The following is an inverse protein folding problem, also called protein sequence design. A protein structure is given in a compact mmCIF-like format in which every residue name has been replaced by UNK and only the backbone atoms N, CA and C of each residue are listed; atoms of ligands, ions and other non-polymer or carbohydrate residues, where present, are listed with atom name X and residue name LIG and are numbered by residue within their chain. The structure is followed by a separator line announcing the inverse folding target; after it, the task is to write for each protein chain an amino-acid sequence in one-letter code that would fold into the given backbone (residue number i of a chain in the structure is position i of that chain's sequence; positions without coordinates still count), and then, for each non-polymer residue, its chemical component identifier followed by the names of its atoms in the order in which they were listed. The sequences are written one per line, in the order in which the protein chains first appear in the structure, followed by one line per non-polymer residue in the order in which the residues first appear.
data_IF_579934728134
#
_entry.id   IF_579934728134
#
_cell.length_a   1.000
_cell.length_b   1.000
_cell.length_c   1.000
_cell.angle_alpha   90.00
_cell.angle_beta   90.00
_cell.angle_gamma   90.00
#
_symmetry.space_group_name_H-M   'P 1'
#
loop_
_entity.id
_entity.type
_entity.pdbx_description
1 polymer ?
#
# COMPACT_ATOMS: atom_id res chain seq x y z
N UNK A 1 1.65 -0.58 8.90
CA UNK A 1 0.34 0.00 8.21
C UNK A 1 -0.79 -0.75 8.71
N UNK A 2 -0.64 -1.58 8.17
CA UNK A 2 -2.23 -2.69 8.28
C UNK A 2 -2.38 -2.68 10.09
N UNK A 3 -1.15 -3.24 10.92
CA UNK A 3 -1.48 -3.01 12.45
C UNK A 3 -1.70 -1.77 12.87
N UNK A 4 -1.07 -0.65 13.05
CA UNK A 4 -1.40 0.90 13.21
C UNK A 4 -2.90 0.65 12.59
N UNK A 5 -3.54 0.51 11.79
CA UNK A 5 -5.04 1.28 10.83
C UNK A 5 -5.83 0.27 11.44
N UNK A 6 -5.68 -1.02 12.17
CA UNK A 6 -6.61 -1.41 12.71
C UNK A 6 -6.30 -2.15 14.17
N UNK A 7 -5.25 -1.95 14.38
CA UNK A 7 -5.24 -2.01 16.24
C UNK A 7 -5.28 -0.68 17.20
N UNK A 8 -4.37 0.55 16.57
CA UNK A 8 -4.17 1.76 16.60
C UNK A 8 -3.04 1.73 17.17
N UNK A 9 -2.67 2.22 18.41
CA UNK A 9 -1.16 2.30 19.00
C UNK A 9 -1.24 1.80 20.26
N UNK A 10 -2.44 0.92 20.24
CA UNK A 10 -2.50 -0.08 21.99
C UNK A 10 -1.31 -1.15 21.79
N UNK A 11 -0.93 -2.03 22.91
CA UNK A 11 0.18 -3.06 23.22
C UNK A 11 -0.79 -3.99 21.85
N UNK A 12 -0.28 -4.30 20.63
CA UNK A 12 -0.94 -5.09 19.64
C UNK A 12 -0.72 -6.77 20.35
N UNK A 13 -2.00 -7.33 21.00
CA UNK A 13 -1.93 -8.49 21.10
C UNK A 13 -2.32 -9.80 20.13
N UNK A 14 -2.08 -9.01 18.68
CA UNK A 14 -2.23 -9.64 17.37
C UNK A 14 -0.88 -10.80 17.42
N UNK A 15 -1.10 -11.83 16.99
CA UNK A 15 -0.54 -12.96 16.56
C UNK A 15 -0.23 -13.32 15.46
N UNK A 16 0.06 -13.74 14.35
CA UNK A 16 0.25 -13.36 13.15
C UNK A 16 -0.13 -14.85 13.45
N UNK A 17 -0.83 -15.53 12.28
CA UNK A 17 -0.88 -17.48 11.89
C UNK A 17 0.38 -17.81 11.28
N UNK A 18 0.92 -18.93 11.56
CA UNK A 18 2.15 -19.35 10.98
C UNK A 18 1.69 -20.18 9.67
N UNK A 19 2.28 -20.53 8.43
CA UNK A 19 3.55 -19.23 9.02
C UNK A 19 3.61 -17.84 8.19
N UNK A 20 4.42 -16.93 8.60
CA UNK A 20 4.56 -15.80 7.61
C UNK A 20 5.58 -16.03 6.51
N UNK A 21 4.87 -14.69 5.65
CA UNK A 21 5.61 -14.74 4.20
C UNK A 21 6.69 -13.46 3.85
N UNK A 22 7.65 -13.17 3.63
CA UNK A 22 8.79 -12.08 3.44
C UNK A 22 8.21 -11.40 2.19
N UNK A 23 7.41 -11.90 1.31
CA UNK A 23 6.99 -11.52 -0.49
C UNK A 23 5.73 -11.64 -0.17
N UNK A 24 5.20 -11.03 -1.21
CA UNK A 24 3.57 -10.70 -1.73
C UNK A 24 3.14 -12.11 -2.41
N UNK A 25 3.85 -12.38 -3.47
CA UNK A 25 3.82 -13.52 -4.20
C UNK A 25 3.68 -14.84 -3.30
N UNK A 26 4.34 -14.90 -1.99
CA UNK A 26 4.42 -16.07 -1.23
C UNK A 26 3.12 -16.13 -0.63
N UNK A 27 2.89 -15.25 -0.66
CA UNK A 27 1.43 -14.11 0.48
C UNK A 27 0.38 -15.42 -0.44
N UNK A 28 0.14 -14.94 -1.96
CA UNK A 28 -0.84 -15.64 -2.45
C UNK A 28 -0.65 -17.33 -3.17
N UNK A 29 0.31 -17.60 -2.30
CA UNK A 29 0.94 -18.78 -3.02
C UNK A 29 0.38 -19.50 -1.43
N UNK A 30 0.32 -18.99 -0.62
CA UNK A 30 0.02 -19.46 0.93
C UNK A 30 -1.69 -19.61 0.92
N UNK A 31 -2.37 -18.72 0.64
CA UNK A 31 -3.63 -18.12 0.57
C UNK A 31 -4.43 -19.22 -0.09
N UNK A 32 -3.91 -19.49 -1.57
CA UNK A 32 -3.98 -20.29 -2.38
C UNK A 32 -4.43 -22.06 -1.88
N UNK A 33 -3.52 -22.21 -0.95
CA UNK A 33 -3.28 -23.35 0.06
C UNK A 33 -4.16 -23.60 0.92
N UNK A 34 -4.66 -22.81 1.49
CA UNK A 34 -5.11 -23.07 2.90
C UNK A 34 -6.81 -22.45 3.00
N UNK A 35 -7.04 -23.57 3.33
CA UNK A 35 -9.08 -23.18 3.98
C UNK A 35 -9.04 -21.98 4.52
N UNK A 36 -10.46 -21.11 4.45
CA UNK A 36 -10.51 -20.05 5.19
C UNK A 36 -9.54 -19.59 5.64
N UNK A 37 -8.69 -19.18 5.26
CA UNK A 37 -7.83 -18.04 4.96
C UNK A 37 -7.89 -16.68 4.88
N UNK A 38 -7.71 -15.79 6.13
CA UNK A 38 -7.73 -14.67 5.94
C UNK A 38 -6.47 -13.92 5.63
N UNK A 39 -5.59 -12.78 4.74
CA UNK A 39 -4.63 -12.05 4.34
C UNK A 39 -4.61 -10.50 4.33
N UNK A 40 -3.72 -9.96 4.23
CA UNK A 40 -3.64 -8.62 3.28
C UNK A 40 -2.32 -8.73 2.34
N UNK A 41 -2.46 -7.92 1.11
CA UNK A 41 -1.72 -7.88 0.32
C UNK A 41 -1.74 -6.29 -0.33
N UNK A 42 -0.70 -6.12 -1.21
CA UNK A 42 -1.15 -4.65 -1.76
C UNK A 42 -1.79 -5.11 -2.74
N UNK A 43 -2.30 -3.99 -3.70
CA UNK A 43 -3.14 -3.74 -4.68
C UNK A 43 -1.88 -4.46 -6.10
N UNK A 44 -1.10 -4.40 -6.01
CA UNK A 44 -0.11 -4.60 -7.29
C UNK A 44 -0.25 -6.18 -7.45
N UNK A 45 -0.42 -6.87 -6.33
CA UNK A 45 -0.44 -8.34 -6.37
C UNK A 45 -2.10 -8.93 -6.08
N UNK A 46 -2.81 -8.12 -6.29
CA UNK A 46 -4.49 -8.61 -6.10
C UNK A 46 -4.77 -9.04 -7.17
N UNK A 47 -4.50 -8.02 -8.16
CA UNK A 47 -5.42 -7.29 -9.13
C UNK A 47 -6.19 -9.13 -9.99
N UNK A 48 -5.12 -10.16 -10.41
CA UNK A 48 -5.55 -11.40 -11.12
C UNK A 48 -5.99 -12.60 -9.97
N UNK A 49 -5.84 -12.16 -8.66
CA UNK A 49 -5.93 -12.95 -7.58
C UNK A 49 -7.53 -13.72 -7.87
N UNK A 50 -7.63 -15.20 -7.40
CA UNK A 50 -8.97 -15.67 -7.20
C UNK A 50 -9.54 -15.71 -5.61
N UNK A 51 -9.07 -14.35 -4.67
CA UNK A 51 -9.33 -14.56 -3.70
C UNK A 51 -10.62 -13.10 -3.49
N UNK A 52 -11.22 -12.99 -2.73
CA UNK A 52 -12.48 -11.81 -2.64
C UNK A 52 -11.62 -10.98 -1.58
N UNK A 53 -12.09 -9.90 -2.16
CA UNK A 53 -11.50 -8.37 -1.47
C UNK A 53 -12.51 -8.04 -0.01
N UNK A 54 -12.10 -8.11 0.72
CA UNK A 54 -13.06 -7.86 2.27
C UNK A 54 -13.30 -6.81 2.47
N UNK A 55 -14.58 -5.67 2.51
CA UNK A 55 -14.57 -4.42 2.52
C UNK A 55 -14.52 -3.98 4.17
N UNK A 56 -13.83 -3.15 4.54
CA UNK A 56 -13.46 -2.30 6.02
C UNK A 56 -14.52 -1.07 6.09
N UNK A 57 -14.79 -1.48 6.69
CA UNK A 57 -16.16 -0.36 7.57
C UNK A 57 -17.39 -0.32 6.21
N UNK A 58 -17.55 -1.10 5.69
CA UNK A 58 -18.76 -1.35 4.16
C UNK A 58 -18.00 -0.48 2.65
N UNK A 59 -16.96 -0.09 2.92
CA UNK A 59 -15.95 0.11 1.98
C UNK A 59 -14.97 -0.80 1.10
N UNK A 60 -15.13 -0.65 -0.21
CA UNK A 60 -14.28 -1.64 -1.09
C UNK A 60 -13.01 -1.33 -0.73
N UNK A 61 -11.88 -1.94 -1.48
CA UNK A 61 -10.35 -2.03 -1.32
C UNK A 61 -10.00 -1.63 -2.75
N UNK A 62 -10.37 -0.52 -3.40
CA UNK A 62 -10.50 -0.09 -4.62
C UNK A 62 -9.95 1.53 -4.44
N UNK A 63 -9.21 1.43 -5.79
CA UNK A 63 -7.87 3.14 -5.98
C UNK A 63 -8.58 4.30 -6.00
N UNK A 64 -10.40 4.09 -6.27
CA UNK A 64 -10.90 5.34 -6.35
C UNK A 64 -11.34 5.68 -4.84
N UNK A 65 -11.67 4.72 -4.21
CA UNK A 65 -11.71 4.43 -2.27
C UNK A 65 -10.42 5.17 -1.69
N UNK A 66 -9.65 4.86 -1.63
CA UNK A 66 -8.30 5.22 -1.52
C UNK A 66 -8.09 6.76 -1.70
N UNK A 67 -7.95 7.31 -3.00
CA UNK A 67 -8.00 8.51 -3.22
C UNK A 67 -8.78 9.94 -2.39
N UNK A 68 -9.79 9.57 -2.19
CA UNK A 68 -10.09 10.69 -1.02
C UNK A 68 -10.15 10.25 0.51
N UNK A 69 -9.91 8.90 0.32
CA UNK A 69 -9.67 8.09 2.14
C UNK A 69 -10.93 7.32 2.48
N UNK A 70 -11.66 7.19 1.77
CA UNK A 70 -12.86 6.76 1.92
C UNK A 70 -12.71 5.13 2.51
N UNK A 71 -11.24 4.71 1.79
CA UNK A 71 -10.68 3.31 2.35
C UNK A 71 -9.84 3.27 3.09
N UNK A 72 -9.28 3.54 4.79
CA UNK A 72 -8.46 4.01 5.27
C UNK A 72 -7.24 3.45 5.13
N UNK A 73 -7.27 2.19 4.72
CA UNK A 73 -5.72 1.07 4.87
C UNK A 73 -4.95 1.47 3.53
N UNK A 74 -4.01 2.43 3.75
CA UNK A 74 -3.23 3.25 2.79
C UNK A 74 -1.67 4.03 3.18
N UNK A 75 -0.87 3.44 2.24
CA UNK A 75 0.26 4.19 2.98
C UNK A 75 0.95 4.76 1.81
N UNK A 76 1.77 5.89 1.87
CA UNK A 76 2.28 6.23 0.73
C UNK A 76 3.91 5.75 0.51
N UNK A 77 4.46 5.37 -0.17
CA UNK A 77 5.49 4.50 -0.49
C UNK A 77 7.01 5.86 -0.58
N UNK A 78 7.64 5.21 0.19
CA UNK A 78 9.12 6.23 0.57
C UNK A 78 10.36 5.76 -0.30
N UNK A 79 11.08 6.69 -1.04
CA UNK A 79 12.25 6.14 -1.62
C UNK A 79 13.47 7.15 -0.74
N UNK A 80 14.00 6.77 0.22
CA UNK A 80 15.23 7.61 0.64
C UNK A 80 16.84 7.02 -0.16
N UNK A 81 17.56 7.95 -0.22
CA UNK A 81 18.90 8.20 -0.31
C UNK A 81 19.67 8.85 1.00
N UNK A 82 21.12 8.55 0.70
CA UNK A 82 22.11 9.38 1.57
C UNK A 82 22.16 10.33 1.28
N UNK A 83 22.23 11.69 2.48
CA UNK A 83 22.71 12.94 2.19
C UNK A 83 23.50 13.41 1.21
N UNK A 84 24.62 12.37 1.05
CA UNK A 84 25.34 12.76 -0.14
C UNK A 84 25.65 11.83 -1.12
N UNK A 85 24.35 11.47 -1.68
CA UNK A 85 24.17 11.10 -2.87
C UNK A 85 24.36 11.57 -4.25
N UNK A 86 24.85 10.75 -4.89
CA UNK A 86 25.09 11.66 -6.46
C UNK A 86 24.04 12.37 -6.85
N UNK A 87 24.67 13.12 -7.79
CA UNK A 87 23.86 13.79 -8.75
C UNK A 87 22.82 13.05 -9.73
N UNK A 88 23.32 11.41 -10.01
CA UNK A 88 22.46 10.44 -10.50
C UNK A 88 21.40 10.12 -9.79
N UNK A 89 21.85 9.32 -8.75
CA UNK A 89 20.58 8.91 -7.40
C UNK A 89 19.55 10.31 -7.32
N UNK A 90 20.15 11.64 -7.09
CA UNK A 90 19.11 12.40 -7.14
C UNK A 90 18.16 12.63 -8.62
N UNK A 91 18.67 12.55 -9.54
CA UNK A 91 17.94 12.83 -10.90
C UNK A 91 17.24 11.62 -11.05
N UNK A 92 17.26 10.40 -10.65
CA UNK A 92 16.50 9.36 -10.66
C UNK A 92 15.49 9.37 -9.33
N UNK A 93 15.73 9.84 -8.22
CA UNK A 93 14.49 10.22 -7.37
C UNK A 93 13.13 11.24 -7.96
N UNK A 94 14.27 12.17 -8.44
CA UNK A 94 13.18 13.45 -9.64
C UNK A 94 12.57 13.06 -10.48
N UNK A 95 12.78 11.65 -11.18
CA UNK A 95 12.40 11.01 -12.47
C UNK A 95 11.47 10.18 -12.08
N UNK A 96 11.27 9.65 -10.93
CA UNK A 96 10.60 8.95 -10.35
C UNK A 96 8.90 9.70 -9.74
N UNK A 97 9.60 10.91 -9.72
CA UNK A 97 8.08 11.60 -9.26
C UNK A 97 7.39 12.68 -10.31
N UNK A 98 8.00 12.29 -11.87
CA UNK A 98 7.66 12.67 -12.90
C UNK A 98 6.20 12.89 -13.41
N UNK A 99 5.84 13.45 -14.28
CA UNK A 99 4.70 13.04 -14.63
C UNK A 99 4.51 11.35 -15.84
N UNK A 100 5.72 11.17 -16.45
CA UNK A 100 5.74 10.12 -16.85
C UNK A 100 5.72 8.64 -16.34
N UNK A 101 6.45 8.95 -15.10
CA UNK A 101 6.36 7.85 -14.05
C UNK A 101 4.94 7.77 -13.56
N UNK A 102 4.59 8.85 -12.72
CA UNK A 102 3.76 8.99 -11.89
C UNK A 102 2.00 9.02 -12.65
N UNK A 103 1.97 9.33 -14.17
CA UNK A 103 0.83 9.17 -15.08
C UNK A 103 0.45 7.91 -15.60
N UNK A 104 1.38 7.07 -15.67
CA UNK A 104 1.40 5.65 -16.37
C UNK A 104 2.11 4.61 -15.97
N UNK A 105 3.33 4.28 -15.76
CA UNK A 105 3.79 3.60 -14.85
C UNK A 105 3.43 3.01 -13.74
N UNK A 106 3.11 3.83 -12.96
CA UNK A 106 3.07 3.69 -11.61
C UNK A 106 1.46 2.72 -11.68
N UNK A 107 0.02 3.35 -12.50
CA UNK A 107 -0.87 2.84 -12.55
C UNK A 107 -0.68 1.65 -12.75
N UNK A 108 0.07 1.25 -13.99
CA UNK A 108 -0.20 0.30 -14.64
C UNK A 108 1.09 -0.99 -13.98
N UNK A 109 1.45 -0.65 -12.51
CA UNK A 109 2.07 -1.13 -11.94
C UNK A 109 1.00 -1.91 -10.68
N UNK A 110 -0.38 -1.51 -11.02
CA UNK A 110 -1.44 -1.38 -9.63
C UNK A 110 -0.96 -0.51 -8.61
N UNK A 111 0.10 0.51 -8.62
CA UNK A 111 -0.06 1.69 -7.26
C UNK A 111 -1.13 2.64 -8.02
N UNK A 112 -1.04 3.59 -6.82
CA UNK A 112 -1.72 5.00 -6.86
C UNK A 112 -0.86 6.23 -7.07
N UNK A 113 -0.95 6.82 -7.90
CA UNK A 113 -0.02 8.24 -8.26
C UNK A 113 -0.46 9.08 -7.61
N UNK A 114 0.78 9.65 -6.68
CA UNK A 114 0.49 10.44 -5.43
C UNK A 114 0.36 11.90 -5.57
N UNK A 115 -0.20 12.15 -7.28
CA UNK A 115 -0.60 13.10 -8.31
C UNK A 115 -1.69 13.60 -7.98
N UNK A 116 -2.73 11.65 -7.59
CA UNK A 116 -3.80 12.09 -7.78
C UNK A 116 -4.60 11.88 -6.74
N UNK A 117 -4.26 11.62 -5.62
CA UNK A 117 -4.44 11.58 -4.32
C UNK A 117 -5.00 13.39 -4.12
N UNK A 118 -6.25 13.25 -3.32
CA UNK A 118 -6.97 14.63 -3.01
C UNK A 118 -6.68 14.73 -1.72
N UNK A 119 -5.96 13.53 -0.74
CA UNK A 119 -5.30 13.74 0.93
C UNK A 119 -3.85 13.24 0.85
N UNK A 120 -3.31 13.56 1.97
CA UNK A 120 -2.04 13.40 2.53
C UNK A 120 -2.46 12.67 3.63
N UNK A 121 -1.47 12.02 4.09
CA UNK A 121 -1.35 11.57 5.45
C UNK A 121 0.27 11.54 6.09
N UNK A 122 0.31 12.42 6.84
CA UNK A 122 1.46 12.63 8.00
C UNK A 122 1.77 11.18 8.42
N UNK A 123 3.39 11.26 8.95
CA UNK A 123 3.79 10.43 9.80
C UNK A 123 3.45 9.84 10.85
N UNK A 124 2.54 10.33 11.22
CA UNK A 124 1.18 10.40 13.06
C UNK A 124 -0.49 9.51 12.41
N UNK A 125 0.17 9.54 10.89
CA UNK A 125 -0.96 8.82 10.16
C UNK A 125 -2.36 9.78 10.23
N UNK A 126 -1.84 11.02 10.53
CA UNK A 126 -3.19 12.14 10.69
C UNK A 126 -3.21 12.44 8.85
N UNK A 127 -4.47 12.59 8.66
CA UNK A 127 -5.35 12.82 6.80
C UNK A 127 -5.76 14.33 6.99
N UNK A 128 -5.23 14.94 5.77
CA UNK A 128 -5.33 16.30 5.27
C UNK A 128 -5.55 16.26 4.06
N UNK A 129 -6.82 17.52 3.49
CA UNK A 129 -6.97 17.42 1.70
C UNK A 129 -5.87 18.05 2.04
N UNK A 130 -5.04 17.79 0.25
CA UNK A 130 -3.88 18.68 -0.37
C UNK A 130 -4.70 20.06 -0.55
#
# INVERSE_FOLDING_TARGET
TFEAAVFGEEENTYKPAQPEQDKSGDVQTLMGSTDNAISYIDFSHFGDSKFTAVKVGGVEPASENVLDNSFPIWATEHMYCANDADDATKAFLEYMLSDDVQGELVAEQGFIPVSKMAVVKDANGVVTEK
#
